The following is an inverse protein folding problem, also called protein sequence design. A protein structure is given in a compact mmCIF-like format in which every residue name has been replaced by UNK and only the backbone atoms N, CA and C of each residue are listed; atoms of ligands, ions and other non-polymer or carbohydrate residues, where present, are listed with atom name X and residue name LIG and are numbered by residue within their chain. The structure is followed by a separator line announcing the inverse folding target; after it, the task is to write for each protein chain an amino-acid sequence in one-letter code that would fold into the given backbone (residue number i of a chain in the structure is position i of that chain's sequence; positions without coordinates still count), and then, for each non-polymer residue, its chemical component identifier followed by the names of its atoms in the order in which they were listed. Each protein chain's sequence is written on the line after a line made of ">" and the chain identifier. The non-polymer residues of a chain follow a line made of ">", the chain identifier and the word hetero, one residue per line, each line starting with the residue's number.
data_IF_155562526725
#
_entry.id   IF_155562526725
#
_cell.length_a   1.000
_cell.length_b   1.000
_cell.length_c   1.000
_cell.angle_alpha   90.00
_cell.angle_beta   90.00
_cell.angle_gamma   90.00
#
_symmetry.space_group_name_H-M   'P 1'
#
loop_
_entity.id
_entity.type
_entity.pdbx_description
1 polymer ?
#
# COMPACT_ATOMS: atom_id res chain seq x y z
N UNK A 1 16.73 31.70 -2.73
CA UNK A 1 16.76 30.67 -1.99
C UNK A 1 15.18 30.50 -1.82
N UNK A 2 14.33 31.30 -0.97
CA UNK A 2 12.80 31.42 -1.16
C UNK A 2 12.13 30.89 -2.24
N UNK A 3 12.73 32.25 -3.28
CA UNK A 3 11.83 31.80 -4.49
C UNK A 3 12.07 30.25 -5.19
N UNK A 4 13.36 29.44 -5.08
CA UNK A 4 13.80 27.96 -5.56
C UNK A 4 12.73 27.24 -4.30
N UNK A 5 12.72 27.09 -3.19
CA UNK A 5 11.88 26.54 -1.92
C UNK A 5 10.76 26.96 -2.29
N UNK A 6 10.21 28.07 -2.61
CA UNK A 6 8.53 28.46 -3.04
C UNK A 6 8.07 27.39 -4.37
N UNK A 7 8.60 27.21 -5.34
CA UNK A 7 8.82 26.57 -6.80
C UNK A 7 8.44 25.41 -6.14
N UNK A 8 9.67 24.71 -5.24
CA UNK A 8 9.67 23.29 -5.00
C UNK A 8 8.16 23.21 -3.97
N UNK A 9 8.07 23.51 -3.41
CA UNK A 9 6.39 23.80 -2.80
C UNK A 9 5.19 23.40 -3.75
N UNK A 10 5.14 24.66 -4.51
CA UNK A 10 4.41 24.78 -5.90
C UNK A 10 4.54 22.77 -6.93
N UNK A 11 5.53 22.57 -6.81
CA UNK A 11 5.72 21.78 -7.43
C UNK A 11 5.14 20.05 -7.10
N UNK A 12 5.79 19.99 -5.17
CA UNK A 12 5.10 18.95 -4.64
C UNK A 12 3.36 19.21 -4.63
N UNK A 13 2.80 20.27 -4.37
CA UNK A 13 1.64 20.23 -4.13
C UNK A 13 1.10 20.18 -5.56
N UNK A 14 1.57 20.03 -6.45
CA UNK A 14 1.04 19.38 -7.84
C UNK A 14 1.50 17.59 -8.15
N UNK A 15 1.98 16.68 -7.56
CA UNK A 15 2.17 15.64 -7.76
C UNK A 15 1.53 14.74 -7.28
N UNK A 16 1.21 13.84 -8.37
CA UNK A 16 0.23 13.06 -8.71
C UNK A 16 0.69 11.56 -8.92
N UNK A 17 0.05 10.33 -9.03
CA UNK A 17 0.26 9.42 -9.37
C UNK A 17 -0.80 8.59 -10.42
N UNK A 18 -0.36 8.36 -11.77
CA UNK A 18 -1.10 7.61 -12.98
C UNK A 18 -1.47 6.36 -12.57
N UNK A 19 -2.38 5.80 -12.26
CA UNK A 19 -2.64 4.42 -11.66
C UNK A 19 -3.19 3.66 -13.43
N UNK A 20 -2.49 2.67 -14.35
CA UNK A 20 -3.06 1.81 -14.95
C UNK A 20 -4.46 1.32 -15.11
N UNK A 21 -4.92 1.72 -15.87
CA UNK A 21 -6.52 0.63 -15.70
C UNK A 21 -6.29 -0.18 -15.86
N UNK A 22 -6.98 -1.41 -15.08
CA UNK A 22 -7.41 -3.21 -15.20
C UNK A 22 -8.69 -3.21 -17.03
N UNK A 23 -7.91 -4.38 -18.09
CA UNK A 23 -8.32 -4.78 -18.98
C UNK A 23 -7.62 -5.98 -19.30
N UNK A 24 -8.90 -6.26 -19.81
CA UNK A 24 -8.43 -7.92 -20.37
C UNK A 24 -8.21 -7.75 -22.01
N UNK A 25 -8.28 -6.78 -22.81
CA UNK A 25 -7.94 -6.51 -24.24
C UNK A 25 -6.60 -5.79 -24.41
N UNK A 26 -5.53 -6.35 -24.84
CA UNK A 26 -4.00 -5.90 -24.64
C UNK A 26 -4.11 -4.47 -25.64
N UNK A 27 -4.99 -4.44 -26.98
CA UNK A 27 -5.01 -3.54 -27.80
C UNK A 27 -5.33 -2.16 -26.81
N UNK A 28 -4.44 -1.00 -26.81
CA UNK A 28 -4.16 0.01 -26.14
C UNK A 28 -4.72 0.32 -24.82
N UNK A 29 -3.97 -0.51 -24.25
CA UNK A 29 -3.46 -0.22 -22.91
C UNK A 29 -3.15 1.00 -22.18
N UNK A 30 -2.14 1.44 -23.47
CA UNK A 30 -1.30 3.00 -23.00
C UNK A 30 -1.62 4.49 -22.65
N UNK A 31 -2.79 4.32 -23.02
CA UNK A 31 -3.19 5.56 -22.91
C UNK A 31 -4.80 6.15 -21.09
N UNK A 32 -4.87 4.97 -20.84
CA UNK A 32 -6.15 5.05 -19.71
C UNK A 32 -4.59 4.53 -18.45
N UNK A 33 -5.39 6.18 -17.69
CA UNK A 33 -5.15 6.49 -16.53
C UNK A 33 -5.93 6.82 -15.45
N UNK A 34 -6.01 6.53 -14.12
CA UNK A 34 -6.62 6.81 -12.79
C UNK A 34 -5.06 8.12 -12.32
N UNK A 35 -5.81 9.41 -12.66
CA UNK A 35 -4.84 10.19 -11.96
C UNK A 35 -5.39 10.33 -10.50
N UNK A 36 -4.23 10.41 -9.39
CA UNK A 36 -4.66 10.32 -8.40
C UNK A 36 -3.73 11.23 -7.58
N UNK A 37 -4.02 12.64 -6.90
CA UNK A 37 -3.27 13.69 -6.56
C UNK A 37 -2.59 13.08 -4.88
N UNK A 38 -1.63 13.00 -4.75
CA UNK A 38 -0.68 13.13 -3.57
C UNK A 38 -1.37 13.01 -2.26
N UNK A 39 -1.52 14.71 -2.08
CA UNK A 39 -2.45 14.94 -1.27
C UNK A 39 -3.64 14.60 -0.68
N UNK A 40 -4.24 13.88 -1.67
CA UNK A 40 -5.61 13.50 -1.25
C UNK A 40 -5.53 11.96 -0.84
N UNK A 41 -4.40 11.83 -1.05
CA UNK A 41 -4.54 10.05 -0.51
C UNK A 41 -3.43 9.65 0.26
N UNK A 42 -2.34 10.91 0.83
CA UNK A 42 -1.63 10.80 1.75
C UNK A 42 -1.86 11.00 3.26
N UNK A 43 -3.29 11.04 3.98
CA UNK A 43 -3.48 10.96 4.80
C UNK A 43 -4.23 9.83 4.81
N UNK A 44 -4.79 9.03 3.70
CA UNK A 44 -5.39 7.39 3.43
C UNK A 44 -4.89 6.63 4.40
N UNK A 45 -5.60 5.79 5.58
CA UNK A 45 -4.70 4.99 6.20
C UNK A 45 -4.87 3.79 4.80
N UNK A 46 -3.89 2.72 4.79
CA UNK A 46 -4.21 1.86 4.03
C UNK A 46 -4.19 1.53 2.33
N UNK A 47 -4.21 3.12 2.44
CA UNK A 47 -4.28 3.47 0.68
C UNK A 47 -3.13 2.79 -0.35
N UNK A 48 -1.88 2.44 0.20
CA UNK A 48 -0.87 1.79 -0.68
C UNK A 48 -1.11 0.19 0.00
N UNK A 49 -1.77 -0.14 0.97
CA UNK A 49 -1.55 -1.61 1.22
C UNK A 49 -2.62 -1.88 0.47
N UNK A 50 -3.42 -1.30 0.10
CA UNK A 50 -5.15 -1.68 -0.75
C UNK A 50 -4.94 -1.69 -2.38
N UNK A 51 -4.09 -0.72 -2.37
CA UNK A 51 -3.50 -0.10 -3.87
C UNK A 51 -2.66 -1.82 -4.31
N UNK A 52 -1.50 -2.14 -3.44
CA UNK A 52 -0.59 -3.35 -3.81
C UNK A 52 -1.57 -4.33 -3.75
N UNK A 53 -2.27 -4.58 -2.99
CA UNK A 53 -3.32 -5.85 -3.03
C UNK A 53 -4.47 -6.37 -4.57
N UNK A 54 -5.10 -4.65 -4.85
CA UNK A 54 -5.87 -4.39 -6.18
C UNK A 54 -5.00 -5.19 -7.24
N UNK A 55 -3.97 -4.38 -7.53
CA UNK A 55 -2.99 -5.00 -8.88
C UNK A 55 -3.05 -6.31 -8.90
N UNK A 56 -2.65 -7.04 -7.36
CA UNK A 56 -1.96 -8.42 -6.89
C UNK A 56 -3.33 -9.49 -7.54
N UNK A 57 -4.62 -8.93 -6.78
CA UNK A 57 -5.76 -9.65 -7.34
C UNK A 57 -6.26 -9.96 -8.88
N UNK A 58 -6.12 -8.33 -9.10
CA UNK A 58 -6.56 -8.35 -10.82
C UNK A 58 -5.96 -9.08 -11.67
N UNK A 59 -4.32 -9.09 -11.43
CA UNK A 59 -3.74 -9.50 -12.43
C UNK A 59 -3.89 -11.22 -12.31
N UNK A 60 -3.62 -11.45 -10.71
CA UNK A 60 -4.02 -12.94 -11.09
C UNK A 60 -5.09 -13.38 -11.77
N UNK A 61 -6.36 -12.54 -11.83
CA UNK A 61 -7.68 -13.03 -12.50
C UNK A 61 -7.42 -12.84 -13.70
N UNK A 62 -7.06 -11.20 -14.33
CA UNK A 62 -6.72 -11.38 -16.00
C UNK A 62 -5.74 -12.74 -16.28
N UNK A 63 -4.86 -13.46 -15.34
CA UNK A 63 -4.45 -14.63 -15.91
C UNK A 63 -4.79 -15.79 -16.46
N UNK A 64 -6.18 -15.88 -15.08
CA UNK A 64 -7.04 -16.72 -15.25
C UNK A 64 -7.89 -16.94 -16.39
N UNK A 65 -8.61 -15.72 -16.36
CA UNK A 65 -9.90 -15.43 -17.33
C UNK A 65 -9.53 -15.92 -18.87
N UNK A 66 -8.12 -15.07 -19.52
CA UNK A 66 -8.04 -15.00 -20.82
C UNK A 66 -6.87 -16.49 -20.87
N UNK A 67 -6.50 -17.20 -19.91
CA UNK A 67 -6.34 -18.43 -20.06
C UNK A 67 -7.03 -19.70 -20.04
N UNK A 68 -8.15 -19.35 -19.82
CA UNK A 68 -9.48 -20.45 -19.10
C UNK A 68 -8.91 -21.16 -18.56
N UNK A 69 -8.56 -21.07 -17.42
CA UNK A 69 -7.71 -22.41 -16.50
C UNK A 69 -8.79 -22.45 -15.32
N UNK A 70 -8.57 -24.11 -14.66
CA UNK A 70 -9.14 -24.46 -13.39
C UNK A 70 -7.83 -24.67 -13.18
N UNK A 71 -7.81 -24.01 -11.65
CA UNK A 71 -6.06 -23.63 -10.88
C UNK A 71 -5.57 -25.31 -10.45
N UNK A 72 -6.78 -26.56 -10.42
CA UNK A 72 -6.62 -27.33 -10.00
C UNK A 72 -5.78 -28.61 -10.92
N UNK A 73 -5.72 -28.01 -12.18
CA UNK A 73 -4.97 -28.89 -13.63
C UNK A 73 -3.99 -28.13 -14.11
N UNK A 74 -3.34 -26.95 -13.10
CA UNK A 74 -2.44 -25.52 -14.06
C UNK A 74 -1.02 -26.59 -13.91
N UNK A 75 -0.36 -26.59 -15.11
CA UNK A 75 1.17 -27.05 -15.22
C UNK A 75 2.13 -25.85 -14.33
N UNK A 76 3.37 -26.71 -14.43
CA UNK A 76 4.35 -25.77 -13.51
C UNK A 76 4.70 -24.65 -14.26
N UNK A 77 4.04 -23.89 -15.18
CA UNK A 77 4.43 -22.63 -16.37
C UNK A 77 3.39 -21.40 -15.23
N UNK A 78 2.31 -22.40 -15.45
CA UNK A 78 1.31 -21.31 -14.49
C UNK A 78 1.59 -21.14 -13.34
N UNK A 79 1.54 -21.43 -12.45
CA UNK A 79 2.56 -21.69 -10.89
C UNK A 79 3.38 -20.72 -10.99
N UNK A 80 4.22 -20.90 -11.79
CA UNK A 80 5.96 -19.90 -11.68
C UNK A 80 5.28 -18.40 -12.24
N UNK A 81 4.69 -18.09 -13.10
CA UNK A 81 3.37 -16.89 -13.57
C UNK A 81 3.29 -15.98 -12.30
N UNK A 82 2.35 -17.24 -11.49
CA UNK A 82 1.51 -16.39 -10.59
C UNK A 82 2.62 -16.16 -9.34
N UNK A 83 3.69 -17.10 -8.93
CA UNK A 83 5.03 -16.91 -7.90
C UNK A 83 5.60 -15.39 -8.17
N UNK A 84 5.60 -15.24 -9.97
CA UNK A 84 6.36 -13.62 -10.41
C UNK A 84 5.46 -12.58 -10.40
N UNK A 85 4.02 -12.88 -10.48
CA UNK A 85 3.18 -11.39 -10.47
C UNK A 85 3.10 -11.07 -8.82
N UNK A 86 3.14 -12.37 -7.77
CA UNK A 86 3.28 -12.30 -6.62
C UNK A 86 4.54 -10.68 -6.15
N UNK A 87 5.77 -11.78 -7.26
CA UNK A 87 6.89 -10.52 -6.75
C UNK A 87 7.00 -9.38 -6.98
N UNK A 88 6.60 -9.07 -7.95
CA UNK A 88 6.29 -7.92 -8.75
C UNK A 88 5.44 -7.11 -7.74
N UNK A 89 3.96 -7.37 -7.72
CA UNK A 89 3.05 -6.74 -7.08
C UNK A 89 3.97 -6.47 -5.40
N UNK A 90 4.78 -7.24 -4.60
CA UNK A 90 5.77 -6.63 -3.28
C UNK A 90 6.00 -6.12 -4.03
N UNK A 91 6.99 -5.80 -5.11
CA UNK A 91 8.30 -4.74 -5.51
C UNK A 91 7.43 -3.37 -5.57
N UNK A 92 6.31 -3.66 -6.53
CA UNK A 92 5.18 -2.07 -6.93
C UNK A 92 4.93 -1.58 -5.32
N UNK A 93 4.13 -2.94 -4.76
CA UNK A 93 3.80 -1.96 -2.86
C UNK A 93 4.95 -1.14 -2.37
N UNK A 94 6.74 -1.99 -2.36
CA UNK A 94 7.61 -1.37 -2.26
C UNK A 94 8.07 0.23 -2.57
N UNK A 95 8.18 0.04 -3.75
CA UNK A 95 8.17 1.27 -4.56
C UNK A 95 7.21 2.32 -4.18
N UNK A 96 5.61 2.05 -3.88
CA UNK A 96 4.50 2.88 -3.48
C UNK A 96 4.97 3.57 -2.28
N UNK A 97 5.43 2.78 -1.43
CA UNK A 97 5.54 3.32 0.05
C UNK A 97 7.03 4.05 0.06
N UNK A 98 8.34 3.43 -0.87
CA UNK A 98 9.54 4.47 -0.89
C UNK A 98 9.06 5.60 -1.56
N UNK A 99 8.07 6.11 -2.85
CA UNK A 99 7.79 7.14 -3.27
C UNK A 99 6.89 7.92 -2.10
N UNK A 100 6.00 7.66 -1.49
CA UNK A 100 4.92 8.27 -0.70
C UNK A 100 6.05 8.77 0.55
N UNK A 101 7.21 8.19 1.35
CA UNK A 101 8.14 8.43 2.02
C UNK A 101 8.64 9.61 1.73
N UNK A 102 9.48 9.64 0.61
CA UNK A 102 10.18 10.69 -0.34
C UNK A 102 9.46 12.36 -0.10
N UNK A 103 7.95 11.70 -1.04
CA UNK A 103 7.62 13.34 -1.30
C UNK A 103 6.99 13.61 0.37
N UNK A 104 6.45 13.10 1.03
CA UNK A 104 5.83 13.57 2.99
C UNK A 104 7.38 14.00 3.17
N UNK A 105 8.27 13.03 3.33
CA UNK A 105 9.43 14.10 3.97
C UNK A 105 10.52 14.70 3.56
N UNK A 106 10.02 14.80 2.14
CA UNK A 106 10.83 16.58 1.43
C UNK A 106 9.69 17.20 1.44
N UNK A 107 8.58 17.08 1.38
CA UNK A 107 7.73 18.03 2.11
C UNK A 107 7.85 18.80 2.86
N UNK A 108 7.86 17.82 4.32
CA UNK A 108 8.03 18.25 5.69
C UNK A 108 9.43 19.23 5.41
N UNK A 109 10.29 18.89 4.93
CA UNK A 109 11.49 19.44 4.78
C UNK A 109 11.93 20.68 3.90
N UNK A 110 10.70 20.73 3.03
CA UNK A 110 10.89 22.26 2.45
C UNK A 110 10.06 22.98 3.67
N UNK A 111 8.74 22.22 3.92
CA UNK A 111 8.05 23.25 4.93
C UNK A 111 9.45 24.13 6.28
N UNK A 112 9.65 23.21 6.93
CA UNK A 112 10.49 23.61 8.20
C UNK A 112 11.13 24.68 7.78
N UNK A 113 12.24 24.21 6.38
CA UNK A 113 13.09 25.02 5.71
C UNK A 113 12.75 26.70 5.58
N UNK A 114 11.87 27.04 5.82
CA UNK A 114 11.72 28.54 5.57
C UNK A 114 11.22 29.01 7.11
N UNK A 115 11.33 28.14 8.39
CA UNK A 115 11.53 28.65 9.35
C UNK A 115 12.79 28.79 10.48
N UNK A 116 14.31 28.06 9.29
CA UNK A 116 15.47 28.64 9.42
C UNK A 116 16.14 29.47 9.53
N UNK A 117 16.19 30.21 10.72
CA UNK A 117 17.55 31.06 10.42
C UNK A 117 18.59 30.56 10.13
N UNK A 118 19.06 30.78 8.70
CA UNK A 118 20.68 30.26 8.48
C UNK A 118 21.47 30.50 8.52
N UNK A 119 21.19 32.04 9.25
CA UNK A 119 22.53 32.67 9.84
C UNK A 119 22.84 32.21 11.71
N UNK A 120 21.78 31.91 12.06
CA UNK A 120 21.93 31.10 13.30
C UNK A 120 22.38 29.97 13.73
N UNK A 121 21.39 29.15 12.53
CA UNK A 121 21.62 27.32 12.25
C UNK A 121 23.46 27.19 12.33
N UNK A 122 24.18 28.06 11.66
CA UNK A 122 25.30 27.77 11.81
C UNK A 122 26.68 27.91 12.87
N UNK A 123 26.05 29.00 13.56
CA UNK A 123 26.56 29.69 14.70
C UNK A 123 27.00 28.47 16.27
N UNK A 124 26.47 27.05 15.86
CA UNK A 124 26.84 26.32 17.38
C UNK A 124 27.81 25.33 17.15
N UNK A 125 29.04 25.74 16.47
CA UNK A 125 30.24 24.95 16.74
C UNK A 125 31.10 25.95 17.45
N UNK A 126 31.79 26.34 18.45
CA UNK A 126 32.02 26.94 18.95
C UNK A 126 33.86 27.26 18.65
N UNK A 127 34.41 26.01 18.25
CA UNK A 127 35.92 26.01 17.86
C UNK A 127 36.81 25.89 16.65
N UNK A 128 35.89 25.91 15.66
CA UNK A 128 36.26 25.91 14.48
C UNK A 128 35.23 27.09 13.65
N UNK A 129 36.75 28.26 13.30
CA UNK A 129 36.17 29.41 12.11
C UNK A 129 35.58 28.28 11.05
N UNK A 130 34.72 27.28 10.93
CA UNK A 130 34.24 26.32 9.70
C UNK A 130 32.90 25.67 9.95
N UNK A 131 32.11 26.63 9.98
CA UNK A 131 30.73 25.70 10.21
C UNK A 131 30.58 24.11 9.58
N UNK A 132 31.34 23.40 10.05
CA UNK A 132 30.76 21.92 9.44
C UNK A 132 29.14 21.70 9.54
N UNK A 133 28.75 22.07 8.06
CA UNK A 133 27.62 20.62 8.35
C UNK A 133 28.09 19.52 9.13
N UNK A 134 27.15 19.06 10.21
CA UNK A 134 27.67 17.76 10.59
C UNK A 134 26.86 16.65 9.81
N UNK A 135 27.29 16.43 8.14
CA UNK A 135 26.21 16.03 7.64
C UNK A 135 26.59 14.44 7.88
N UNK A 136 25.31 13.87 8.84
CA UNK A 136 25.81 12.57 9.47
C UNK A 136 26.31 11.40 8.57
N UNK A 137 27.80 11.00 8.97
CA UNK A 137 28.51 9.77 8.17
C UNK A 137 27.51 8.82 8.46
N UNK A 138 26.75 8.45 7.17
CA UNK A 138 26.25 6.67 7.23
C UNK A 138 27.19 5.60 6.50
N UNK A 139 27.58 4.46 7.74
CA UNK A 139 28.04 3.81 7.12
C UNK A 139 27.27 2.55 6.01
N UNK A 140 25.68 2.83 6.15
CA UNK A 140 24.80 2.06 5.61
C UNK A 140 23.16 2.38 5.08
N UNK A 141 22.73 2.00 4.08
CA UNK A 141 21.79 2.23 3.99
C UNK A 141 20.38 2.23 4.93
N UNK A 142 20.11 1.50 5.60
CA UNK A 142 19.78 1.06 7.13
C UNK A 142 20.15 2.78 8.43
N UNK A 143 21.10 2.60 8.35
CA UNK A 143 21.45 3.80 9.09
C UNK A 143 20.85 5.77 8.65
N UNK A 144 20.91 5.07 7.26
CA UNK A 144 19.97 6.46 6.13
C UNK A 144 18.35 6.81 6.91
N UNK A 145 17.79 5.46 6.50
CA UNK A 145 16.37 5.13 6.74
C UNK A 145 16.20 5.53 8.14
N UNK A 146 17.36 5.33 9.27
CA UNK A 146 16.69 5.09 10.73
C UNK A 146 17.01 6.49 10.88
N UNK A 147 17.92 7.29 10.70
CA UNK A 147 18.25 8.72 10.92
C UNK A 147 17.06 9.39 10.08
N UNK A 148 16.49 8.87 9.18
CA UNK A 148 15.33 9.65 8.10
C UNK A 148 13.88 9.75 9.56
N UNK A 149 14.13 8.56 9.68
CA UNK A 149 13.03 7.96 10.49
C UNK A 149 12.68 8.70 12.02
N UNK A 150 13.82 8.67 12.63
CA UNK A 150 14.13 9.05 13.74
C UNK A 150 13.99 10.30 14.05
N UNK A 151 14.29 11.90 13.09
CA UNK A 151 14.59 12.75 13.05
C UNK A 151 13.28 13.65 12.28
N UNK A 152 12.09 12.94 11.62
CA UNK A 152 11.45 13.42 10.96
C UNK A 152 10.37 14.50 11.40
N UNK A 153 10.42 14.78 12.84
CA UNK A 153 9.78 15.34 13.76
C UNK A 153 10.53 16.37 14.20
N UNK A 154 11.88 16.29 14.38
CA UNK A 154 12.59 17.51 14.29
C UNK A 154 13.14 18.28 13.68
N UNK A 155 12.90 19.93 13.76
CA UNK A 155 13.14 21.42 13.54
C UNK A 155 14.40 21.37 12.98
N UNK A 156 15.64 20.74 13.98
CA UNK A 156 17.12 21.19 14.67
C UNK A 156 17.62 20.55 13.49
N UNK A 157 17.48 19.50 12.71
CA UNK A 157 17.77 18.33 11.70
C UNK A 157 17.36 18.60 10.39
N UNK A 158 16.22 19.38 9.83
CA UNK A 158 15.88 19.78 8.86
C UNK A 158 17.08 19.77 7.49
N UNK A 159 18.32 20.18 7.74
CA UNK A 159 18.99 20.88 6.89
C UNK A 159 20.03 19.36 6.23
N UNK A 160 20.21 18.63 7.43
CA UNK A 160 20.63 17.13 7.48
C UNK A 160 20.11 16.07 6.95
N UNK A 161 18.49 16.13 7.06
CA UNK A 161 17.20 14.86 6.87
C UNK A 161 17.18 15.49 5.36
N UNK A 162 16.91 17.13 4.49
CA UNK A 162 17.00 16.92 3.54
C UNK A 162 18.36 16.58 2.55
N UNK A 163 19.57 16.47 2.95
CA UNK A 163 20.87 16.12 2.53
C UNK A 163 20.81 14.42 2.68
N UNK A 164 20.22 13.44 3.55
CA UNK A 164 20.34 12.40 4.14
C UNK A 164 19.38 11.94 3.11
N UNK A 165 18.31 12.37 2.50
CA UNK A 165 17.25 12.15 1.47
C UNK A 165 17.53 11.95 0.44
N UNK A 166 18.39 12.94 0.13
CA UNK A 166 18.88 13.67 -1.10
C UNK A 166 19.66 12.29 -1.67
N UNK A 167 20.97 12.07 -0.59
CA UNK A 167 22.11 11.06 -0.85
C UNK A 167 21.36 9.44 -1.40
N UNK A 168 20.05 9.02 -0.15
CA UNK A 168 19.53 7.71 -0.12
C UNK A 168 19.20 7.64 -1.11
N UNK A 169 18.15 9.05 -1.97
CA UNK A 169 17.02 8.81 -2.78
C UNK A 169 17.99 8.69 -4.15
N UNK A 170 19.11 9.64 -4.52
CA UNK A 170 20.20 9.75 -5.07
C UNK A 170 20.47 8.17 -5.72
N UNK A 171 21.08 7.20 -4.68
CA UNK A 171 21.32 5.64 -4.37
C UNK A 171 20.11 5.13 -5.29
N UNK A 172 19.01 4.96 -4.58
CA UNK A 172 17.51 4.40 -4.70
C UNK A 172 17.43 4.77 -6.45
N UNK A 173 17.95 5.41 -6.84
CA UNK A 173 17.22 5.95 -8.54
C UNK A 173 18.78 5.78 -9.06
N UNK A 174 19.92 5.47 -8.85
CA UNK A 174 21.21 5.45 -9.52
C UNK A 174 21.28 7.27 -10.36
N UNK A 175 21.16 7.84 -9.71
CA UNK A 175 21.47 9.20 -9.82
C UNK A 175 22.95 9.54 -9.52
N UNK A 176 23.76 10.10 -11.05
CA UNK A 176 24.91 10.22 -10.34
C UNK A 176 25.30 11.79 -9.62
N UNK A 177 25.25 10.88 -8.41
CA UNK A 177 25.39 12.28 -7.61
C UNK A 177 26.73 12.60 -7.33
N UNK A 178 28.24 12.37 -8.00
CA UNK A 178 29.19 12.42 -7.63
C UNK A 178 29.45 14.00 -7.73
N UNK A 179 28.61 14.88 -8.50
CA UNK A 179 28.65 16.21 -9.05
C UNK A 179 28.00 17.23 -7.31
N UNK A 180 27.56 16.27 -6.70
CA UNK A 180 26.45 17.83 -5.54
C UNK A 180 27.62 17.22 -4.56
N UNK A 181 27.97 15.92 -4.19
CA UNK A 181 29.10 15.34 -3.18
C UNK A 181 30.71 16.62 -3.44
N UNK A 182 31.30 16.88 -5.02
CA UNK A 182 32.42 17.58 -5.18
C UNK A 182 31.97 19.16 -5.27
N UNK A 183 30.86 19.09 -5.64
CA UNK A 183 30.60 20.92 -5.37
C UNK A 183 30.75 20.87 -3.60
N UNK A 184 30.16 20.44 -2.93
CA UNK A 184 30.11 20.83 -1.41
C UNK A 184 31.51 20.70 -1.33
N UNK A 185 32.27 19.72 -1.49
CA UNK A 185 33.73 19.71 -0.94
C UNK A 185 34.85 20.89 -1.51
N UNK A 186 34.21 21.57 -2.36
CA UNK A 186 35.13 22.55 -3.57
C UNK A 186 35.63 24.02 -2.51
N UNK A 187 34.45 23.98 -2.12
CA UNK A 187 33.92 25.48 -1.52
C UNK A 187 34.88 25.48 -0.22
N UNK A 188 36.76 26.60 -0.63
CA UNK A 188 37.19 27.25 0.02
C UNK A 188 37.20 28.81 -0.26
N UNK A 189 36.35 29.67 0.26
CA UNK A 189 36.53 31.44 0.02
C UNK A 189 35.51 31.56 0.42
N UNK A 190 35.30 33.21 0.92
CA UNK A 190 34.83 34.11 1.58
C UNK A 190 33.51 34.39 1.01
N UNK A 191 32.13 34.86 1.58
CA UNK A 191 30.60 34.90 0.53
C UNK A 191 30.10 32.92 0.50
N UNK A 192 30.88 32.17 1.28
CA UNK A 192 30.35 30.69 0.78
C UNK A 192 28.96 30.16 1.31
N UNK A 193 28.17 31.25 2.19
CA UNK A 193 27.40 30.59 2.91
C UNK A 193 25.94 30.88 1.94
N UNK A 194 25.76 32.16 1.40
CA UNK A 194 24.44 32.09 0.07
C UNK A 194 25.05 31.45 -1.40
N UNK A 195 26.39 31.18 -1.47
CA UNK A 195 26.55 30.46 -2.60
C UNK A 195 26.19 28.78 -2.38
N UNK A 196 26.44 28.43 -1.31
CA UNK A 196 26.22 26.85 -0.73
C UNK A 196 24.79 26.80 -0.99
N UNK A 197 24.40 27.75 -0.29
CA UNK A 197 22.66 27.26 -0.46
C UNK A 197 21.81 27.83 -1.49
N UNK A 198 22.36 28.52 -2.61
CA UNK A 198 21.48 28.68 -3.46
C UNK A 198 21.95 27.64 -4.69
N UNK A 199 23.11 26.93 -4.78
CA UNK A 199 23.73 25.85 -5.86
C UNK A 199 23.42 24.68 -5.27
N UNK A 200 23.66 24.49 -3.37
CA UNK A 200 23.28 23.40 -2.96
C UNK A 200 21.50 22.78 -2.99
N UNK A 201 20.74 23.99 -3.21
CA UNK A 201 19.26 24.06 -3.62
C UNK A 201 18.57 24.08 -4.92
N UNK A 202 19.66 24.91 -5.84
CA UNK A 202 18.94 24.16 -7.31
C UNK A 202 19.95 22.50 -7.37
N UNK A 203 20.45 22.03 -7.07
CA UNK A 203 20.82 20.45 -6.72
C UNK A 203 19.67 19.97 -6.94
N UNK A 204 18.98 20.05 -5.14
CA UNK A 204 18.28 19.63 -4.85
C UNK A 204 17.13 19.46 -5.85
N UNK A 205 17.07 20.71 -6.30
CA UNK A 205 15.88 20.36 -7.32
C UNK A 205 15.75 20.18 -8.81
N UNK A 206 17.33 19.91 -8.80
CA UNK A 206 17.28 18.86 -10.35
C UNK A 206 17.00 17.43 -9.64
N UNK A 207 17.58 16.92 -8.96
CA UNK A 207 17.16 15.51 -8.19
C UNK A 207 15.58 15.15 -7.48
N UNK A 208 14.83 16.40 -7.20
CA UNK A 208 13.90 16.03 -7.28
C UNK A 208 13.18 15.53 -8.54
N UNK A 209 13.27 16.32 -9.30
CA UNK A 209 13.13 16.10 -10.94
C UNK A 209 13.14 14.96 -10.84
N UNK A 210 14.26 14.41 -11.38
CA UNK A 210 14.75 13.39 -11.36
C UNK A 210 14.20 11.95 -10.58
N UNK A 211 13.94 12.31 -9.41
CA UNK A 211 13.47 11.53 -8.59
C UNK A 211 11.88 11.11 -8.89
N UNK A 212 11.24 12.77 -9.12
CA UNK A 212 9.45 12.32 -9.37
C UNK A 212 9.75 11.31 -10.84
N UNK A 213 10.29 12.02 -11.69
CA UNK A 213 10.44 10.99 -12.93
C UNK A 213 10.65 9.51 -13.04
N UNK A 214 11.57 9.21 -12.63
CA UNK A 214 12.15 7.95 -12.04
C UNK A 214 10.91 7.21 -11.51
N UNK A 215 10.55 7.78 -10.05
CA UNK A 215 9.45 6.81 -9.80
C UNK A 215 8.10 6.59 -10.72
N UNK A 216 8.01 7.77 -11.42
CA UNK A 216 6.60 7.87 -12.57
C UNK A 216 6.72 6.77 -13.45
N UNK A 217 8.16 6.57 -14.01
CA UNK A 217 8.50 5.29 -15.06
C UNK A 217 8.76 4.36 -14.37
N UNK A 218 8.67 3.92 -12.95
CA UNK A 218 9.24 2.65 -12.54
C UNK A 218 7.57 1.98 -12.28
N UNK A 219 6.75 2.98 -11.65
CA UNK A 219 5.36 2.30 -11.11
C UNK A 219 4.53 2.10 -12.83
N UNK A 220 5.00 3.21 -13.65
CA UNK A 220 3.77 2.46 -14.53
C UNK A 220 4.01 1.41 -15.25
N UNK A 221 5.74 1.23 -15.39
CA UNK A 221 6.42 -0.40 -15.70
C UNK A 221 5.86 -1.32 -14.66
N UNK A 222 6.29 -1.10 -13.48
CA UNK A 222 5.61 -2.40 -12.32
C UNK A 222 3.81 -2.65 -13.15
N UNK A 223 2.96 -1.69 -12.93
CA UNK A 223 1.72 -1.58 -13.40
C UNK A 223 1.52 -1.90 -14.60
N UNK A 224 2.27 -1.93 -15.79
CA UNK A 224 2.28 -2.75 -16.94
C UNK A 224 3.00 -4.17 -17.11
N UNK A 225 3.61 -5.21 -16.25
CA UNK A 225 4.17 -5.77 -15.92
C UNK A 225 3.31 -6.77 -15.63
N UNK A 226 2.78 -6.39 -14.42
CA UNK A 226 1.31 -6.67 -13.53
C UNK A 226 0.22 -7.06 -13.92
N UNK A 227 -0.03 -5.80 -15.50
CA UNK A 227 -1.15 -6.23 -16.10
C UNK A 227 -1.06 -6.88 -17.38
N UNK A 228 -0.19 -6.67 -18.00
CA UNK A 228 0.12 -7.74 -19.60
C UNK A 228 0.51 -8.87 -18.65
N UNK A 229 0.07 -9.85 -19.72
CA UNK A 229 0.55 -10.93 -19.66
C UNK A 229 2.28 -11.19 -20.40
N UNK A 230 2.97 -10.83 -19.32
CA UNK A 230 4.68 -11.01 -19.55
C UNK A 230 5.25 -12.28 -20.05
N UNK A 231 5.63 -12.53 -21.35
CA UNK A 231 6.31 -13.13 -22.06
C UNK A 231 7.56 -13.40 -21.05
N UNK A 232 7.91 -14.72 -21.11
CA UNK A 232 9.39 -15.44 -20.33
C UNK A 232 10.17 -14.54 -21.07
N UNK A 233 10.25 -14.00 -21.74
CA UNK A 233 11.66 -13.55 -22.11
C UNK A 233 11.92 -11.58 -21.45
N UNK A 234 10.41 -11.24 -21.58
CA UNK A 234 10.25 -10.13 -20.36
C UNK A 234 10.35 -10.10 -18.71
N UNK A 235 10.01 -11.40 -18.63
CA UNK A 235 10.29 -12.01 -17.07
C UNK A 235 11.69 -12.03 -16.99
N UNK A 236 12.81 -12.48 -17.72
CA UNK A 236 14.13 -12.15 -17.51
C UNK A 236 14.96 -10.39 -16.90
N UNK A 237 13.99 -9.32 -17.31
CA UNK A 237 13.73 -7.95 -17.07
C UNK A 237 13.29 -7.78 -15.83
N UNK A 238 12.64 -8.76 -15.04
CA UNK A 238 12.52 -8.66 -13.64
C UNK A 238 13.50 -8.50 -12.50
N UNK A 239 14.67 -9.33 -13.18
CA UNK A 239 15.71 -9.41 -11.90
C UNK A 239 15.89 -7.81 -11.49
N UNK A 240 15.72 -6.93 -12.41
CA UNK A 240 16.39 -5.54 -12.07
C UNK A 240 15.49 -4.45 -10.65
N UNK A 241 14.29 -5.46 -11.30
CA UNK A 241 13.30 -4.90 -10.01
C UNK A 241 13.75 -5.51 -8.47
N UNK A 242 15.03 -6.63 -8.13
CA UNK A 242 15.21 -6.63 -6.86
C UNK A 242 16.07 -6.02 -5.92
N UNK A 243 16.10 -4.65 -6.89
CA UNK A 243 17.13 -3.75 -6.01
C UNK A 243 15.89 -2.83 -5.06
N UNK A 244 14.71 -2.66 -5.71
CA UNK A 244 13.91 -1.91 -4.79
C UNK A 244 12.73 -2.89 -3.72
N UNK A 245 12.79 -4.47 -4.08
CA UNK A 245 12.89 -5.18 -2.55
C UNK A 245 13.90 -5.17 -1.72
N UNK A 246 14.90 -4.82 -2.07
CA UNK A 246 16.07 -4.30 -0.75
C UNK A 246 16.11 -3.31 -0.36
N UNK A 247 16.17 -2.66 -0.67
CA UNK A 247 15.13 -0.81 -0.13
C UNK A 247 14.01 -1.27 0.50
N UNK A 248 13.18 -1.97 0.00
CA UNK A 248 11.83 -2.03 0.62
C UNK A 248 12.13 -2.69 1.97
N UNK A 249 12.79 -3.45 1.83
CA UNK A 249 13.00 -4.31 3.36
C UNK A 249 13.73 -3.41 3.98
N UNK A 250 14.89 -2.93 3.93
CA UNK A 250 15.85 -1.91 4.45
C UNK A 250 14.33 -0.69 5.28
N UNK A 251 13.84 -0.36 4.46
CA UNK A 251 12.98 0.85 5.01
C UNK A 251 11.75 0.15 6.29
N UNK A 252 11.31 -1.13 5.88
CA UNK A 252 10.51 -1.83 7.07
C UNK A 252 11.11 -2.33 8.16
N UNK A 253 12.18 -2.56 7.69
CA UNK A 253 13.24 -2.63 9.11
C UNK A 253 13.48 -1.56 9.69
N UNK A 254 13.84 -0.38 9.07
CA UNK A 254 13.95 0.83 10.11
C UNK A 254 12.81 1.27 10.60
N UNK A 255 11.97 1.57 9.76
CA UNK A 255 10.05 2.01 10.46
C UNK A 255 9.57 0.72 11.78
N UNK A 256 10.46 -0.53 11.89
CA UNK A 256 9.66 -1.42 13.18
C UNK A 256 10.52 -0.88 14.10
N UNK A 257 12.18 -0.78 13.84
CA UNK A 257 13.30 -0.57 15.22
C UNK A 257 13.14 0.80 15.56
N UNK A 258 12.24 1.67 14.73
CA UNK A 258 11.73 2.77 15.33
C UNK A 258 10.48 2.84 15.98
N UNK A 259 9.97 1.70 16.15
CA UNK A 259 8.44 1.80 16.93
C UNK A 259 7.68 2.34 15.81
N UNK A 260 7.42 2.56 14.63
CA UNK A 260 6.60 3.66 14.16
C UNK A 260 5.14 2.73 14.36
N UNK A 261 3.93 3.24 14.19
CA UNK A 261 2.87 2.58 14.67
C UNK A 261 2.48 1.96 13.50
N UNK A 262 2.03 -0.08 14.15
CA UNK A 262 1.42 -0.54 12.78
C UNK A 262 0.41 -0.06 11.58
N UNK A 263 -0.41 0.61 12.36
CA UNK A 263 -1.52 1.29 11.48
C UNK A 263 -0.53 2.26 10.70
N UNK A 264 0.43 3.10 10.38
CA UNK A 264 1.37 3.36 9.50
C UNK A 264 0.93 2.93 7.98
N UNK A 265 0.63 3.80 7.16
CA UNK A 265 0.30 3.55 5.79
C UNK A 265 1.88 3.10 5.00
N UNK A 266 2.73 3.24 6.10
CA UNK A 266 4.29 2.92 5.23
C UNK A 266 4.22 0.95 6.16
N UNK A 267 4.11 0.87 6.53
CA UNK A 267 3.88 -0.50 7.19
C UNK A 267 2.80 -1.18 6.43
N UNK A 268 3.36 -2.33 5.81
CA UNK A 268 3.04 -3.56 5.14
C UNK A 268 1.87 -4.36 6.66
N UNK A 269 0.60 -3.77 7.12
CA UNK A 269 -0.04 -4.38 7.80
C UNK A 269 -0.97 -5.35 7.05
N UNK A 270 -0.84 -6.64 8.03
CA UNK A 270 -1.32 -8.23 8.04
C UNK A 270 -3.14 -8.13 7.66
N UNK A 271 -3.43 -6.93 8.68
CA UNK A 271 -4.90 -7.08 8.36
C UNK A 271 -5.76 -6.41 7.33
N UNK A 272 -4.86 -5.53 6.39
CA UNK A 272 -5.01 -4.78 5.22
C UNK A 272 -5.62 -5.87 3.62
N UNK A 273 -6.82 -6.01 3.37
CA UNK A 273 -7.28 -6.75 2.26
C UNK A 273 -8.17 -6.04 1.15
N UNK A 274 -7.68 -6.35 -0.19
CA UNK A 274 -8.61 -6.36 -1.45
C UNK A 274 -8.82 -7.04 -1.71
N UNK A 275 -10.07 -7.56 -2.00
CA UNK A 275 -11.18 -9.03 -2.96
C UNK A 275 -11.83 -8.65 -3.73
N UNK A 276 -11.98 -9.25 -4.74
CA UNK A 276 -12.97 -9.27 -5.82
C UNK A 276 -13.92 -10.66 -6.30
N UNK A 277 -15.13 -10.47 -6.62
CA UNK A 277 -15.47 -11.72 -7.18
C UNK A 277 -16.37 -11.42 -8.74
N UNK A 278 -16.71 -12.19 -9.58
CA UNK A 278 -17.19 -12.22 -10.79
C UNK A 278 -18.17 -13.41 -10.41
N UNK A 279 -19.71 -12.49 -10.61
CA UNK A 279 -20.97 -13.35 -10.82
C UNK A 279 -21.64 -13.30 -11.72
N UNK A 280 -22.22 -14.32 -12.22
CA UNK A 280 -23.06 -14.01 -13.32
C UNK A 280 -23.15 -12.51 -14.35
N UNK A 281 -21.98 -12.33 -14.52
CA UNK A 281 -21.23 -11.54 -15.57
C UNK A 281 -21.38 -9.78 -14.80
N UNK A 282 -21.45 -9.98 -13.56
CA UNK A 282 -21.43 -8.70 -12.30
C UNK A 282 -20.02 -8.63 -11.73
N UNK A 283 -19.26 -8.07 -11.22
CA UNK A 283 -18.16 -7.45 -10.66
C UNK A 283 -18.48 -7.27 -9.08
N UNK A 284 -17.60 -7.66 -8.32
CA UNK A 284 -17.85 -7.43 -6.58
C UNK A 284 -16.35 -6.79 -6.15
N UNK A 285 -16.66 -6.04 -5.43
CA UNK A 285 -14.90 -6.31 -4.85
C UNK A 285 -15.61 -5.61 -3.79
N UNK A 286 -14.30 -5.85 -2.38
CA UNK A 286 -14.44 -5.08 -1.19
C UNK A 286 -13.08 -5.14 -0.51
N UNK A 287 -13.14 -4.18 0.38
CA UNK A 287 -11.90 -3.59 1.32
C UNK A 287 -12.21 -4.01 3.06
N UNK A 288 -11.16 -4.13 3.94
CA UNK A 288 -10.99 -4.86 5.16
C UNK A 288 -11.27 -3.23 5.80
N UNK A 289 -11.80 -3.11 6.72
CA UNK A 289 -12.36 -2.51 7.45
C UNK A 289 -13.93 -1.94 7.49
N UNK A 290 -14.17 -1.81 8.69
CA UNK A 290 -15.91 -1.29 9.01
C UNK A 290 -16.36 -0.02 8.19
N UNK A 291 -17.31 -0.25 7.36
CA UNK A 291 -18.36 0.71 6.77
C UNK A 291 -18.96 1.77 8.00
N UNK A 292 -18.76 2.70 7.94
CA UNK A 292 -19.14 3.48 8.89
C UNK A 292 -20.50 4.20 8.85
N UNK A 293 -21.48 4.13 8.91
CA UNK A 293 -22.60 4.40 8.53
C UNK A 293 -22.84 5.90 8.56
N UNK A 294 -21.94 6.62 9.24
CA UNK A 294 -21.88 8.60 9.52
C UNK A 294 -20.39 8.58 8.29
N UNK A 295 -19.89 7.68 7.78
CA UNK A 295 -18.69 8.09 6.36
C UNK A 295 -19.51 8.72 5.71
N UNK A 296 -18.46 10.39 5.88
CA UNK A 296 -18.51 11.60 4.64
C UNK A 296 -18.18 11.04 3.54
N UNK A 297 -18.66 11.52 2.55
CA UNK A 297 -18.31 11.09 0.94
C UNK A 297 -16.57 11.48 0.96
N UNK A 298 -16.33 12.48 1.56
CA UNK A 298 -15.33 12.71 1.76
C UNK A 298 -13.79 11.88 2.61
N UNK A 299 -14.62 10.72 2.81
CA UNK A 299 -13.65 10.00 3.86
C UNK A 299 -12.05 9.38 2.94
N UNK A 300 -11.73 9.39 3.63
CA UNK A 300 -10.20 8.06 3.41
C UNK A 300 -10.87 7.30 2.76
N UNK A 301 -11.27 6.32 2.94
CA UNK A 301 -12.09 4.60 2.26
C UNK A 301 -12.83 5.24 1.38
N UNK A 302 -13.46 5.93 1.28
CA UNK A 302 -14.78 6.63 0.20
C UNK A 302 -13.85 7.06 -1.14
N UNK A 303 -13.30 7.84 -1.22
CA UNK A 303 -12.16 8.33 -1.84
C UNK A 303 -11.32 6.86 -2.61
N UNK A 304 -10.80 6.19 -1.41
CA UNK A 304 -9.74 4.37 -2.00
C UNK A 304 -11.04 4.00 -2.98
N UNK A 305 -12.06 3.87 -2.60
CA UNK A 305 -13.30 3.22 -2.97
C UNK A 305 -13.61 3.51 -4.30
N UNK A 306 -13.75 4.69 -4.95
CA UNK A 306 -13.75 5.59 -5.82
C UNK A 306 -12.69 5.37 -6.86
N UNK A 307 -11.41 5.78 -6.09
CA UNK A 307 -10.52 5.52 -7.40
C UNK A 307 -9.85 4.03 -7.63
N UNK A 308 -10.82 2.63 -6.96
CA UNK A 308 -10.59 1.23 -7.29
C UNK A 308 -12.00 1.10 -8.27
N UNK A 309 -12.78 1.67 -8.35
CA UNK A 309 -14.21 1.78 -9.57
C UNK A 309 -13.54 2.38 -10.30
N UNK A 310 -12.60 3.55 -10.28
CA UNK A 310 -12.67 4.14 -11.80
C UNK A 310 -11.29 3.31 -12.61
N UNK A 311 -10.35 2.76 -11.72
CA UNK A 311 -9.41 1.76 -12.30
C UNK A 311 -9.89 0.64 -12.68
N UNK A 312 -11.28 0.15 -12.21
CA UNK A 312 -12.18 -1.36 -13.00
C UNK A 312 -13.21 -0.74 -14.02
N UNK A 313 -13.78 0.35 -14.30
CA UNK A 313 -14.45 1.08 -15.33
C UNK A 313 -14.32 0.77 -16.37
N UNK A 314 -13.50 0.92 -17.01
CA UNK A 314 -12.94 0.52 -18.31
C UNK A 314 -12.93 -1.37 -18.82
N UNK A 315 -13.45 -2.22 -17.65
CA UNK A 315 -13.57 -3.30 -17.98
C UNK A 315 -14.80 -3.89 -18.50
N UNK A 316 -14.82 -3.70 -19.97
CA UNK A 316 -16.58 -3.74 -20.76
C UNK A 316 -17.36 -4.88 -20.36
N UNK A 317 -16.72 -5.98 -19.89
CA UNK A 317 -16.83 -7.73 -19.83
C UNK A 317 -18.33 -7.70 -19.09
N UNK A 318 -18.44 -6.84 -17.50
CA UNK A 318 -19.23 -7.17 -16.98
C UNK A 318 -20.52 -5.83 -17.20
N UNK A 319 -21.40 -6.57 -16.57
CA UNK A 319 -22.58 -5.47 -17.06
C UNK A 319 -22.41 -4.23 -15.82
N UNK A 320 -22.14 -4.48 -14.66
CA UNK A 320 -22.08 -3.78 -13.70
C UNK A 320 -20.01 -4.14 -12.53
N UNK A 321 -19.98 -3.15 -11.55
CA UNK A 321 -18.67 -3.17 -10.85
C UNK A 321 -19.54 -2.71 -9.57
N UNK A 322 -19.75 -3.09 -8.60
CA UNK A 322 -19.97 -2.89 -7.50
C UNK A 322 -19.10 -3.14 -6.07
N UNK A 323 -19.34 -1.99 -5.52
CA UNK A 323 -18.45 -2.21 -3.83
C UNK A 323 -19.39 -2.85 -3.37
N UNK A 324 -18.59 -3.62 -2.15
CA UNK A 324 -19.57 -3.94 -1.32
C UNK A 324 -19.10 -3.96 0.15
N UNK A 325 -20.10 -3.07 0.42
CA UNK A 325 -19.46 -2.69 2.07
C UNK A 325 -20.24 -4.19 3.23
N UNK A 326 -20.00 -3.81 4.47
CA UNK A 326 -20.64 -4.88 5.48
C UNK A 326 -22.23 -4.72 5.42
N UNK A 327 -22.80 -5.82 4.58
CA UNK A 327 -24.59 -5.69 4.94
C UNK A 327 -24.75 -6.56 5.58
N UNK A 328 -25.94 -6.08 6.41
CA UNK A 328 -26.70 -6.09 7.46
C UNK A 328 -27.01 -7.81 7.50
N UNK A 329 -26.91 -8.58 6.24
CA UNK A 329 -27.11 -9.91 6.63
C UNK A 329 -25.67 -10.71 6.41
N UNK A 330 -24.71 -9.94 6.55
CA UNK A 330 -23.15 -10.56 7.31
C UNK A 330 -22.94 -11.31 7.71
N UNK A 331 -22.62 -12.77 7.90
CA UNK A 331 -22.71 -13.72 8.90
C UNK A 331 -21.54 -13.73 9.35
N UNK A 332 -21.50 -13.76 10.97
CA UNK A 332 -20.70 -14.53 11.90
C UNK A 332 -20.76 -16.12 12.69
N UNK A 333 -20.00 -17.14 11.91
CA UNK A 333 -20.13 -17.71 12.53
C UNK A 333 -19.42 -18.36 13.66
N UNK A 334 -19.86 -18.72 14.72
CA UNK A 334 -19.32 -18.44 16.08
C UNK A 334 -18.76 -20.12 16.30
N UNK A 335 -19.07 -21.16 15.50
CA UNK A 335 -19.01 -22.53 15.60
C UNK A 335 -18.49 -23.07 14.58
N UNK A 336 -17.47 -24.68 14.39
CA UNK A 336 -16.67 -24.80 13.46
C UNK A 336 -17.56 -25.67 13.00
N UNK A 337 -18.64 -26.39 13.74
CA UNK A 337 -19.60 -27.67 12.95
C UNK A 337 -20.96 -27.52 13.15
N UNK A 338 -21.30 -26.29 13.45
CA UNK A 338 -22.60 -25.90 13.63
C UNK A 338 -22.81 -24.56 12.89
N UNK A 339 -24.32 -24.43 12.02
CA UNK A 339 -25.02 -23.67 11.10
C UNK A 339 -25.14 -22.38 12.31
N UNK A 340 -24.59 -22.37 13.20
CA UNK A 340 -25.14 -21.30 13.98
C UNK A 340 -24.35 -20.28 14.05
N UNK A 341 -24.99 -18.83 13.31
CA UNK A 341 -24.79 -17.81 13.48
C UNK A 341 -25.03 -16.55 13.88
N UNK A 342 -24.59 -15.59 14.16
CA UNK A 342 -25.59 -13.97 13.87
C UNK A 342 -24.71 -13.13 13.16
N UNK A 343 -26.03 -12.46 12.69
CA UNK A 343 -26.10 -11.45 11.75
C UNK A 343 -25.26 -9.88 12.35
N UNK A 344 -24.39 -9.56 10.98
CA UNK A 344 -24.40 -7.98 11.28
C UNK A 344 -25.47 -6.98 11.45
N UNK A 345 -26.62 -7.40 11.25
CA UNK A 345 -27.88 -6.52 12.05
C UNK A 345 -27.83 -7.03 13.65
N UNK A 346 -28.08 -8.37 14.14
CA UNK A 346 -28.50 -8.86 15.21
C UNK A 346 -27.15 -8.06 15.99
N UNK A 347 -25.73 -7.94 15.64
CA UNK A 347 -24.58 -7.25 16.55
C UNK A 347 -24.95 -5.35 16.72
N UNK A 348 -25.34 -5.03 15.79
CA UNK A 348 -25.68 -3.70 15.53
C UNK A 348 -26.82 -3.69 16.45
N UNK A 349 -27.63 -4.29 16.76
CA UNK A 349 -29.47 -4.56 17.72
C UNK A 349 -28.66 -4.22 18.99
N UNK A 350 -27.61 -5.26 19.07
CA UNK A 350 -27.60 -5.63 20.44
C UNK A 350 -26.01 -4.93 21.66
N UNK A 351 -25.44 -3.82 20.63
CA UNK A 351 -25.05 -2.65 21.04
C UNK A 351 -22.87 -3.04 20.64
N UNK A 352 -22.48 -1.90 19.57
CA UNK A 352 -21.74 -2.46 18.85
C UNK A 352 -20.58 -2.25 19.82
N UNK A 353 -19.80 -3.22 20.71
CA UNK A 353 -18.50 -3.23 21.09
C UNK A 353 -17.08 -3.54 19.81
N UNK A 354 -16.47 -2.10 20.05
CA UNK A 354 -15.49 -1.79 19.19
C UNK A 354 -14.49 -3.06 19.09
N UNK A 355 -14.21 -3.72 19.74
CA UNK A 355 -13.01 -4.99 20.06
C UNK A 355 -13.84 -5.69 19.10
N UNK A 356 -15.21 -6.13 18.60
CA UNK A 356 -15.77 -7.39 18.12
C UNK A 356 -15.88 -7.09 16.82
N UNK A 357 -15.55 -5.31 16.36
CA UNK A 357 -16.04 -5.42 15.09
C UNK A 357 -15.22 -6.46 13.89
N UNK A 358 -14.10 -6.84 14.25
CA UNK A 358 -13.58 -7.90 13.40
C UNK A 358 -14.29 -9.17 12.96
N UNK A 359 -15.55 -9.49 13.44
CA UNK A 359 -16.40 -10.64 13.10
C UNK A 359 -16.56 -10.46 11.83
N UNK A 360 -17.06 -8.93 11.67
CA UNK A 360 -17.89 -8.43 10.09
C UNK A 360 -16.58 -8.02 9.00
N UNK A 361 -15.55 -7.83 8.91
CA UNK A 361 -14.76 -6.41 8.69
C UNK A 361 -14.35 -7.61 7.20
N UNK A 362 -13.69 -8.41 7.24
CA UNK A 362 -13.17 -9.58 5.94
C UNK A 362 -13.66 -9.43 4.93
N UNK A 363 -13.13 -9.30 3.78
CA UNK A 363 -13.78 -8.87 2.64
C UNK A 363 -14.57 -10.25 2.00
N UNK A 364 -14.11 -11.42 2.26
CA UNK A 364 -14.37 -12.65 2.28
C UNK A 364 -16.41 -13.00 2.43
N UNK A 365 -16.32 -12.17 3.88
CA UNK A 365 -17.56 -12.68 4.54
C UNK A 365 -18.74 -11.57 3.69
N UNK A 366 -17.69 -10.12 3.47
CA UNK A 366 -19.04 -9.67 3.11
C UNK A 366 -19.04 -9.72 1.42
N UNK A 367 -18.14 -10.40 0.67
CA UNK A 367 -18.79 -10.65 -0.86
C UNK A 367 -19.20 -12.16 -1.01
N UNK A 368 -18.97 -13.00 0.15
CA UNK A 368 -19.99 -14.15 0.41
C UNK A 368 -21.66 -13.71 0.43
N UNK A 369 -21.76 -12.79 1.86
CA UNK A 369 -23.01 -12.14 1.77
C UNK A 369 -23.77 -11.55 0.75
N UNK A 370 -22.90 -10.91 0.13
CA UNK A 370 -23.78 -10.63 -1.11
C UNK A 370 -24.12 -11.40 -2.08
N UNK A 371 -23.15 -12.36 -2.68
CA UNK A 371 -23.83 -13.58 -3.36
C UNK A 371 -24.85 -14.54 -3.05
N UNK A 372 -24.66 -14.77 -1.76
CA UNK A 372 -25.68 -15.15 -1.17
C UNK A 372 -26.70 -14.54 -0.54
N UNK A 373 -27.13 -13.54 -1.13
CA UNK A 373 -28.30 -12.24 -1.25
C UNK A 373 -29.08 -13.08 -2.82
N UNK A 374 -27.78 -12.48 -3.55
CA UNK A 374 -28.03 -12.71 -5.23
C UNK A 374 -28.95 -13.81 -5.32
N UNK A 375 -28.27 -14.76 -4.98
CA UNK A 375 -28.88 -16.41 -5.21
C UNK A 375 -29.94 -16.82 -4.69
N UNK A 376 -30.43 -16.33 -2.94
CA UNK A 376 -31.24 -16.50 -1.84
C UNK A 376 -30.66 -18.10 -1.69
N UNK A 377 -29.40 -18.52 -1.71
CA UNK A 377 -29.51 -20.09 -1.68
C UNK A 377 -28.15 -20.12 -0.25
N UNK A 378 -28.27 -21.17 0.74
CA UNK A 378 -27.16 -21.46 1.73
C UNK A 378 -26.10 -21.60 1.25
N UNK A 379 -26.19 -22.72 0.29
CA UNK A 379 -25.18 -23.19 -0.68
C UNK A 379 -25.00 -22.70 -1.95
N UNK A 380 -23.61 -22.47 -2.56
CA UNK A 380 -23.39 -22.08 -3.49
C UNK A 380 -22.17 -22.10 -4.40
N UNK A 381 -21.74 -22.28 -5.46
CA UNK A 381 -20.12 -22.58 -5.84
C UNK A 381 -19.92 -20.90 -5.89
N UNK A 382 -19.06 -20.36 -5.94
CA UNK A 382 -18.06 -19.03 -5.80
C UNK A 382 -16.82 -19.64 -5.84
N UNK A 383 -16.28 -18.13 -6.95
CA UNK A 383 -14.56 -18.20 -6.59
C UNK A 383 -13.90 -16.71 -6.62
N UNK A 384 -13.81 -16.71 -5.13
CA UNK A 384 -13.33 -15.49 -4.48
C UNK A 384 -11.66 -15.00 -5.10
N UNK A 385 -11.41 -13.87 -5.40
CA UNK A 385 -9.94 -13.11 -5.80
C UNK A 385 -9.48 -12.81 -4.83
N UNK A 386 -8.36 -13.10 -3.93
CA UNK A 386 -7.60 -12.55 -2.66
C UNK A 386 -6.58 -12.90 -2.94
N UNK A 387 -5.61 -12.26 -1.97
CA UNK A 387 -4.54 -11.69 -1.89
C UNK A 387 -3.70 -12.71 -0.91
N UNK A 388 -4.58 -12.99 0.37
CA UNK A 388 -3.91 -13.50 1.26
C UNK A 388 -4.97 -14.72 1.59
N UNK A 389 -4.19 -16.11 2.06
CA UNK A 389 -4.84 -17.09 2.84
C UNK A 389 -6.10 -16.79 3.74
N UNK A 390 -7.50 -17.39 3.68
CA UNK A 390 -8.78 -16.95 4.43
C UNK A 390 -8.16 -16.48 5.99
N UNK A 391 -8.28 -16.36 6.67
CA UNK A 391 -8.34 -16.31 7.80
C UNK A 391 -9.74 -17.00 8.69
N UNK A 392 -9.14 -17.67 9.81
CA UNK A 392 -10.15 -19.09 10.55
C UNK A 392 -11.60 -18.56 10.48
N UNK A 393 -11.58 -16.67 10.87
CA UNK A 393 -13.16 -16.90 11.10
C UNK A 393 -13.70 -16.56 9.59
N UNK A 394 -13.10 -16.64 8.38
CA UNK A 394 -13.71 -16.97 6.91
C UNK A 394 -13.77 -18.52 6.61
N UNK A 395 -13.24 -19.00 7.06
CA UNK A 395 -12.86 -20.62 7.01
C UNK A 395 -14.02 -20.99 7.34
N UNK A 396 -14.95 -20.80 8.26
CA UNK A 396 -15.97 -21.27 8.91
C UNK A 396 -16.92 -21.49 8.06
N UNK A 397 -17.51 -19.99 7.40
CA UNK A 397 -18.20 -19.45 6.05
C UNK A 397 -17.89 -20.51 4.96
N UNK A 398 -16.78 -20.24 4.38
CA UNK A 398 -16.40 -21.03 3.68
C UNK A 398 -16.92 -22.38 2.85
N UNK A 399 -16.67 -23.08 4.10
CA UNK A 399 -16.84 -24.42 4.22
C UNK A 399 -18.08 -24.88 4.29
N UNK A 400 -19.13 -24.07 5.03
CA UNK A 400 -20.73 -24.25 4.29
C UNK A 400 -20.84 -24.03 3.02
N UNK A 401 -20.60 -22.66 2.41
CA UNK A 401 -21.14 -21.94 1.37
C UNK A 401 -20.57 -23.12 0.05
N UNK A 402 -19.04 -24.11 0.52
CA UNK A 402 -18.41 -24.40 -0.83
C UNK A 402 -18.07 -23.44 -1.43
N UNK A 403 -17.24 -22.34 -0.99
CA UNK A 403 -16.50 -21.47 -2.05
C UNK A 403 -15.38 -21.96 -2.70
N UNK A 404 -14.81 -21.59 -3.70
CA UNK A 404 -13.83 -21.81 -4.11
C UNK A 404 -12.90 -20.67 -4.11
N UNK A 405 -11.67 -20.83 -4.37
CA UNK A 405 -10.16 -20.00 -4.01
C UNK A 405 -9.87 -19.64 -5.44
N UNK A 406 -9.54 -18.52 -5.66
CA UNK A 406 -8.61 -18.24 -6.87
C UNK A 406 -7.11 -17.62 -6.31
N UNK A 407 -6.43 -18.78 -5.30
CA UNK A 407 -5.12 -18.68 -4.66
C UNK A 407 -4.66 -19.22 -4.74
N UNK A 408 -2.98 -19.48 -5.57
CA UNK A 408 -2.30 -20.76 -5.51
C UNK A 408 -1.95 -21.23 -4.61
N UNK A 409 -2.30 -22.35 -3.97
CA UNK A 409 -1.62 -23.21 -2.46
C UNK A 409 -0.33 -23.22 -2.97
N UNK A 410 0.39 -22.60 -2.18
CA UNK A 410 2.24 -22.47 -1.82
C UNK A 410 2.10 -22.37 0.01
N UNK A 411 2.44 -23.65 0.51
CA UNK A 411 2.43 -23.18 1.70
C UNK A 411 3.52 -22.46 2.59
N UNK A 412 4.05 -21.43 1.57
CA UNK A 412 5.05 -20.31 2.41
C UNK A 412 4.54 -19.39 2.66
N UNK A 413 3.35 -19.07 2.91
CA UNK A 413 2.58 -17.87 3.50
C UNK A 413 2.88 -18.17 5.25
N UNK A 414 4.10 -17.73 5.68
CA UNK A 414 3.87 -17.89 7.06
C UNK A 414 3.25 -17.16 8.21
N UNK A 415 1.84 -17.73 8.57
CA UNK A 415 1.13 -17.35 9.58
C UNK A 415 1.96 -17.13 10.27
N UNK A 416 1.69 -15.97 10.76
CA UNK A 416 2.42 -14.79 11.36
C UNK A 416 1.75 -15.90 12.64
N UNK A 417 3.31 -15.84 13.79
CA UNK A 417 3.55 -16.33 15.13
C UNK A 417 2.85 -16.24 16.52
N UNK A 418 1.67 -15.87 16.32
CA UNK A 418 0.93 -15.22 16.99
C UNK A 418 -0.58 -16.19 17.39
N UNK A 419 -0.35 -17.13 16.90
CA UNK A 419 -1.84 -18.23 17.19
C UNK A 419 -2.45 -18.24 18.06
N UNK A 420 -1.71 -17.76 18.91
CA UNK A 420 -2.45 -18.11 20.52
C UNK A 420 -2.83 -16.37 21.04
N UNK A 421 -2.28 -15.66 20.21
CA UNK A 421 -3.41 -14.47 20.82
C UNK A 421 -4.25 -14.44 19.64
N UNK A 422 -4.55 -14.84 18.74
CA UNK A 422 -5.64 -14.89 17.64
C UNK A 422 -6.49 -15.88 18.27
N UNK A 423 -5.80 -17.48 18.56
CA UNK A 423 -7.53 -18.33 19.07
C UNK A 423 -7.55 -17.39 20.53
N UNK A 424 -7.50 -16.93 21.38
CA UNK A 424 -7.60 -16.14 22.61
C UNK A 424 -8.91 -15.15 22.13
N UNK A 425 -8.63 -14.18 21.29
CA UNK A 425 -9.73 -13.12 20.59
C UNK A 425 -11.06 -13.86 19.96
N UNK A 426 -10.76 -15.65 19.20
CA UNK A 426 -11.47 -15.76 18.55
C UNK A 426 -12.53 -16.88 19.53
N UNK A 427 -11.97 -16.41 20.67
CA UNK A 427 -13.05 -17.45 21.77
C UNK A 427 -13.96 -16.19 22.79
N UNK A 428 -13.48 -15.40 22.53
CA UNK A 428 -13.91 -13.84 23.17
C UNK A 428 -14.82 -13.59 22.13
N UNK A 429 -14.91 -13.62 20.75
CA UNK A 429 -16.19 -12.91 19.95
C UNK A 429 -16.86 -14.43 19.65
N UNK A 430 -16.70 -15.85 19.92
CA UNK A 430 -17.17 -16.82 19.83
C UNK A 430 -18.08 -16.45 21.13
N UNK A 431 -17.73 -15.94 22.20
CA UNK A 431 -18.90 -15.95 23.53
C UNK A 431 -19.71 -15.23 23.37
N UNK A 432 -19.06 -14.01 22.67
CA UNK A 432 -20.07 -12.73 22.71
C UNK A 432 -21.29 -12.98 21.54
N UNK A 433 -20.91 -13.71 20.66
CA UNK A 433 -22.10 -13.77 19.48
C UNK A 433 -22.87 -14.68 20.32
N UNK A 434 -22.48 -16.25 20.95
CA UNK A 434 -23.06 -16.85 21.71
C UNK A 434 -24.27 -15.92 22.48
N UNK A 435 -23.85 -15.14 23.06
CA UNK A 435 -24.67 -14.32 23.93
C UNK A 435 -25.62 -12.97 23.18
N UNK A 436 -25.47 -12.92 22.29
CA UNK A 436 -25.75 -12.00 20.95
C UNK A 436 -27.23 -13.73 20.90
N UNK A 437 -27.00 -14.39 20.14
CA UNK A 437 -27.72 -15.75 19.64
C UNK A 437 -28.62 -15.98 20.66
N UNK A 438 -28.22 -16.34 21.68
CA UNK A 438 -28.66 -16.37 23.43
C UNK A 438 -29.98 -15.99 23.25
N UNK A 439 -29.88 -14.49 23.53
CA UNK A 439 -30.71 -13.74 23.79
C UNK A 439 -31.83 -13.41 22.75
N UNK A 440 -31.82 -13.39 21.46
CA UNK A 440 -32.57 -13.43 20.34
C UNK A 440 -33.57 -15.03 20.50
N UNK A 441 -32.78 -15.80 20.49
CA UNK A 441 -33.74 -17.08 19.87
C UNK A 441 -34.07 -17.83 21.77
N UNK A 442 -34.26 -17.66 22.64
CA UNK A 442 -34.82 -17.13 23.59
C UNK A 442 -36.04 -16.77 23.56
#
# INVERSE_FOLDING_TARGET
>A
MEEILNSLKKEISKISFDFQCIREDNDNAHDDYVKVEFNSVKEDNDFLNVIEDFYLVESIYLVKSINKLDLRECDKDIHQRIANIKKISTSHGNLLRLAFFYFSEFEKCIDESNNINLENYYLDIPYLDIPYLDIPYFNSIDAMFEYLIEKSTDNDYVIERLYTLSILYAIITNYNFYDILLHIRRIKRDNWRQYITKESIEQVSKLFGHIKKWFYDAIENHEKNLLCLITDQQFNQVGEYDGINYFGKKFQKALRENQINSHSKFIKDKLNCYASVVYEKEKYFSINGLDNDNEKPSSNKCKTIAILKDLLKKETKYSTIEYVPILDKTRYYFDKQSDCYISYDEFKKNGTEKKYNRMFTCCERKLIAKIREKTGKEQFDVALNITKQPCELCEREIKIVNAKFQNPKNPNIEINKDEKEFEVKIKDMDAYARDIYDNIHK
#
